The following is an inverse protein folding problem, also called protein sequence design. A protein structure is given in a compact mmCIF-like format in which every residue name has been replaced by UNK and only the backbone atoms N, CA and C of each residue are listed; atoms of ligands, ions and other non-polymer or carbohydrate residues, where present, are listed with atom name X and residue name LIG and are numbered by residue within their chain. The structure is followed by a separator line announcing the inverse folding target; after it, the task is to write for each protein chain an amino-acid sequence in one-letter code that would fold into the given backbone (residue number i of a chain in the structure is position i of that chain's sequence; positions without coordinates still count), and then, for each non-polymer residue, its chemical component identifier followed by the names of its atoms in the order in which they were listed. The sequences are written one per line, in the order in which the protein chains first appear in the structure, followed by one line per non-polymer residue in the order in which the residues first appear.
data_IF_858535441274
#
_entry.id   IF_858535441274
#
_cell.length_a   1.000
_cell.length_b   1.000
_cell.length_c   1.000
_cell.angle_alpha   90.00
_cell.angle_beta   90.00
_cell.angle_gamma   90.00
#
_symmetry.space_group_name_H-M   'P 1'
#
loop_
_entity.id
_entity.type
_entity.pdbx_description
1 polymer ?
#
# COMPACT_ATOMS: atom_id res chain seq x y z
N UNK A 1 -43.32 -43.03 -24.77
CA UNK A 1 -43.23 -41.54 -24.79
C UNK A 1 -41.79 -40.63 -24.66
N UNK A 2 -41.48 -40.37 -26.18
CA UNK A 2 -40.34 -39.91 -26.55
C UNK A 2 -40.12 -38.40 -25.75
N UNK A 3 -38.92 -38.22 -25.40
CA UNK A 3 -38.44 -37.12 -24.51
C UNK A 3 -38.26 -36.40 -25.65
N UNK A 4 -38.52 -34.86 -25.96
CA UNK A 4 -38.40 -34.18 -26.56
C UNK A 4 -37.15 -33.25 -26.34
N UNK A 5 -36.18 -33.59 -27.08
CA UNK A 5 -34.99 -32.59 -26.64
C UNK A 5 -34.81 -31.53 -27.66
N UNK A 6 -34.48 -30.21 -26.66
CA UNK A 6 -34.81 -28.91 -27.20
C UNK A 6 -33.12 -28.84 -27.82
N UNK A 7 -33.59 -29.32 -29.54
CA UNK A 7 -32.25 -28.84 -30.04
C UNK A 7 -31.71 -27.28 -30.54
N UNK A 8 -31.33 -26.95 -29.73
CA UNK A 8 -30.75 -25.12 -29.80
C UNK A 8 -30.69 -25.00 -31.28
N UNK A 9 -31.31 -24.14 -32.13
CA UNK A 9 -31.17 -23.93 -33.63
C UNK A 9 -30.01 -23.08 -34.23
N UNK A 10 -29.15 -22.88 -33.20
CA UNK A 10 -28.58 -21.53 -33.57
C UNK A 10 -27.23 -22.89 -34.22
N UNK A 11 -26.59 -23.62 -34.21
CA UNK A 11 -25.37 -24.29 -34.50
C UNK A 11 -25.54 -24.81 -35.75
N UNK A 12 -26.94 -25.19 -36.45
CA UNK A 12 -27.02 -25.86 -37.69
C UNK A 12 -26.18 -25.28 -39.46
N UNK A 13 -25.69 -24.02 -38.94
CA UNK A 13 -24.77 -23.76 -40.53
C UNK A 13 -23.55 -23.20 -40.06
N UNK A 14 -22.51 -23.53 -41.20
CA UNK A 14 -21.22 -23.33 -41.03
C UNK A 14 -20.86 -21.90 -40.88
N UNK A 15 -22.17 -21.17 -41.20
CA UNK A 15 -21.77 -19.66 -40.73
C UNK A 15 -22.28 -19.13 -39.17
N UNK A 16 -23.19 -19.84 -38.60
CA UNK A 16 -23.26 -19.74 -37.52
C UNK A 16 -22.53 -20.26 -36.03
N UNK A 17 -21.58 -21.23 -36.69
CA UNK A 17 -20.74 -21.87 -36.21
C UNK A 17 -19.30 -20.82 -36.16
N UNK A 18 -19.17 -20.54 -37.02
CA UNK A 18 -18.15 -19.31 -37.06
C UNK A 18 -18.28 -17.74 -36.32
N UNK A 19 -19.78 -17.48 -36.27
CA UNK A 19 -20.13 -16.35 -35.39
C UNK A 19 -19.75 -16.76 -34.11
N UNK A 20 -20.35 -18.02 -33.79
CA UNK A 20 -20.27 -18.01 -32.75
C UNK A 20 -18.68 -18.41 -31.65
N UNK A 21 -18.35 -18.63 -32.75
CA UNK A 21 -16.46 -18.96 -32.39
C UNK A 21 -15.55 -17.07 -32.13
N UNK A 22 -16.17 -16.26 -32.97
CA UNK A 22 -15.91 -15.24 -32.72
C UNK A 22 -16.01 -14.53 -31.53
N UNK A 23 -17.68 -14.36 -31.67
CA UNK A 23 -18.01 -14.24 -30.54
C UNK A 23 -17.61 -14.56 -29.23
N UNK A 24 -17.44 -15.78 -28.92
CA UNK A 24 -16.62 -16.62 -27.71
C UNK A 24 -15.24 -15.69 -27.40
N UNK A 25 -14.35 -15.68 -28.86
CA UNK A 25 -13.47 -15.58 -28.44
C UNK A 25 -13.31 -13.39 -27.99
N UNK A 26 -14.02 -12.91 -28.64
CA UNK A 26 -14.79 -11.18 -28.02
C UNK A 26 -15.25 -11.45 -26.80
N UNK A 27 -16.24 -12.31 -26.18
CA UNK A 27 -16.18 -12.52 -24.75
C UNK A 27 -15.11 -12.77 -23.88
N UNK A 28 -14.17 -13.79 -24.41
CA UNK A 28 -12.88 -14.13 -23.47
C UNK A 28 -11.97 -12.81 -23.59
N UNK A 29 -11.70 -11.63 -24.73
CA UNK A 29 -11.19 -10.67 -24.20
C UNK A 29 -11.62 -10.01 -23.67
N UNK A 30 -13.11 -9.58 -23.79
CA UNK A 30 -13.74 -8.29 -22.65
C UNK A 30 -13.61 -8.84 -21.12
N UNK A 31 -13.29 -10.41 -21.07
CA UNK A 31 -13.40 -10.50 -19.52
C UNK A 31 -11.70 -10.83 -19.16
N UNK A 32 -10.88 -10.89 -19.99
CA UNK A 32 -9.36 -10.77 -19.63
C UNK A 32 -9.20 -9.12 -19.36
N UNK A 33 -9.86 -8.12 -20.10
CA UNK A 33 -10.08 -6.71 -20.52
C UNK A 33 -10.16 -6.08 -19.13
N UNK A 34 -11.43 -6.57 -18.87
CA UNK A 34 -12.59 -6.32 -17.57
C UNK A 34 -11.44 -7.00 -16.57
N UNK A 35 -11.21 -7.98 -16.12
CA UNK A 35 -10.18 -8.32 -15.10
C UNK A 35 -8.35 -8.08 -14.99
N UNK A 36 -8.31 -7.61 -16.14
CA UNK A 36 -6.72 -7.06 -16.15
C UNK A 36 -6.84 -5.44 -15.65
N UNK A 37 -8.26 -4.60 -16.07
CA UNK A 37 -8.50 -3.06 -16.04
C UNK A 37 -8.67 -3.19 -13.93
N UNK A 38 -9.55 -4.15 -13.27
CA UNK A 38 -9.49 -4.35 -12.28
C UNK A 38 -7.99 -4.93 -11.27
N UNK A 39 -7.39 -5.65 -11.79
CA UNK A 39 -6.06 -5.82 -11.16
C UNK A 39 -5.57 -4.81 -10.95
N UNK A 40 -5.06 -4.36 -12.04
CA UNK A 40 -4.13 -3.13 -12.33
C UNK A 40 -4.39 -1.93 -11.42
N UNK A 41 -5.50 -1.54 -11.37
CA UNK A 41 -6.11 -0.81 -10.28
C UNK A 41 -6.01 -0.76 -9.10
N UNK A 42 -6.34 -2.17 -8.37
CA UNK A 42 -6.16 -2.76 -7.16
C UNK A 42 -4.71 -2.48 -7.16
N UNK A 43 -3.70 -3.22 -7.91
CA UNK A 43 -2.12 -3.47 -7.97
C UNK A 43 -1.60 -1.74 -7.63
N UNK A 44 -2.14 -0.63 -8.28
CA UNK A 44 -1.41 0.67 -8.30
C UNK A 44 -1.72 1.08 -7.07
N UNK A 45 -3.25 0.52 -6.26
CA UNK A 45 -3.87 1.10 -4.70
C UNK A 45 -2.80 0.59 -3.81
N UNK A 46 -2.64 -0.95 -4.24
CA UNK A 46 -2.00 -1.75 -3.49
C UNK A 46 -0.03 -1.19 -3.47
N UNK A 47 0.41 -0.70 -4.29
CA UNK A 47 1.63 -0.15 -4.56
C UNK A 47 1.78 1.58 -3.46
N UNK A 48 0.86 2.17 -3.93
CA UNK A 48 1.08 3.64 -2.94
C UNK A 48 0.80 2.94 -1.45
N UNK A 49 0.15 1.95 -0.99
CA UNK A 49 -0.10 1.69 0.38
C UNK A 49 1.20 1.25 0.95
N UNK A 50 2.14 0.01 -0.19
CA UNK A 50 3.00 -0.68 0.24
C UNK A 50 4.20 0.60 0.20
N UNK A 51 4.31 1.45 -0.21
CA UNK A 51 5.27 2.62 -0.42
C UNK A 51 5.26 3.51 0.78
N UNK A 52 3.99 3.47 1.09
CA UNK A 52 3.53 4.54 2.54
C UNK A 52 3.79 3.43 3.63
N UNK A 53 3.61 2.15 3.87
CA UNK A 53 4.20 1.61 4.82
C UNK A 53 5.35 1.49 4.82
N UNK A 54 6.34 1.18 3.65
CA UNK A 54 8.05 1.33 3.71
C UNK A 54 8.34 2.19 4.06
N UNK A 55 7.60 4.11 3.71
CA UNK A 55 8.14 5.05 4.66
C UNK A 55 8.43 4.73 6.05
N UNK A 56 6.76 4.39 6.26
CA UNK A 56 6.41 4.79 7.88
C UNK A 56 7.15 4.20 9.04
N UNK A 57 7.63 2.68 7.75
CA UNK A 57 8.54 1.62 8.32
C UNK A 57 10.09 2.34 8.97
N UNK A 58 10.85 2.81 7.58
CA UNK A 58 11.73 3.51 7.60
C UNK A 58 11.83 4.26 8.89
N UNK A 59 10.77 5.45 8.99
CA UNK A 59 10.96 6.31 9.65
C UNK A 59 11.23 5.99 11.18
N UNK A 60 10.06 5.01 11.77
CA UNK A 60 10.08 4.07 12.87
C UNK A 60 11.30 3.53 13.06
N UNK A 61 12.39 2.87 12.61
CA UNK A 61 13.46 2.73 12.33
C UNK A 61 14.64 3.47 13.04
N UNK A 62 14.71 4.91 12.30
CA UNK A 62 14.95 5.92 12.11
C UNK A 62 14.90 6.34 14.05
N UNK A 63 13.80 6.82 13.76
CA UNK A 63 13.10 7.07 15.95
C UNK A 63 13.21 5.74 16.72
N UNK A 64 13.54 4.83 16.80
CA UNK A 64 13.77 3.82 17.35
C UNK A 64 15.40 3.82 17.85
N UNK A 65 16.33 4.24 16.54
CA UNK A 65 17.78 4.38 16.48
C UNK A 65 18.06 5.78 17.62
N UNK A 66 17.53 6.78 17.07
CA UNK A 66 17.70 7.60 17.79
C UNK A 66 17.14 7.58 19.40
N UNK A 67 15.95 7.43 19.38
CA UNK A 67 16.05 7.00 20.85
C UNK A 67 16.56 6.00 21.50
N UNK A 68 17.26 5.12 21.05
CA UNK A 68 18.13 4.20 22.19
C UNK A 68 19.69 5.51 22.25
N UNK A 69 20.35 6.17 20.90
CA UNK A 69 21.13 7.12 21.32
C UNK A 69 20.92 7.99 22.12
N UNK A 70 19.81 7.91 22.79
CA UNK A 70 19.22 8.79 23.58
C UNK A 70 19.66 8.39 24.77
N UNK A 71 19.03 7.33 25.26
CA UNK A 71 19.58 6.74 26.20
C UNK A 71 20.73 5.79 26.69
N UNK A 72 21.76 5.76 25.60
CA UNK A 72 23.16 6.02 25.73
C UNK A 72 23.88 7.14 26.01
N UNK A 73 23.46 8.04 26.17
CA UNK A 73 24.01 9.29 26.27
C UNK A 73 23.55 10.04 27.73
N UNK A 74 22.23 9.46 28.19
CA UNK A 74 22.05 9.30 29.33
C UNK A 74 22.87 8.78 30.22
N UNK A 75 22.85 7.50 29.68
CA UNK A 75 24.06 6.62 30.67
C UNK A 75 25.48 6.67 30.73
N UNK A 76 26.15 7.53 29.62
CA UNK A 76 27.47 7.73 29.45
C UNK A 76 27.38 9.02 30.19
N UNK A 77 26.47 9.63 30.52
CA UNK A 77 26.54 10.88 31.10
C UNK A 77 26.31 10.88 32.72
N UNK A 78 25.81 9.96 33.24
CA UNK A 78 26.01 9.25 34.31
C UNK A 78 27.11 8.59 34.91
N UNK A 79 27.70 8.23 34.13
CA UNK A 79 29.11 7.31 34.35
C UNK A 79 30.45 8.82 33.61
N UNK A 80 30.04 9.77 33.36
CA UNK A 80 31.28 10.35 32.79
C UNK A 80 31.76 11.84 33.44
N UNK A 81 30.22 11.86 33.72
CA UNK A 81 29.83 13.37 33.76
C UNK A 81 30.24 14.46 32.65
N UNK A 82 30.23 14.18 31.58
CA UNK A 82 30.76 14.79 30.48
C UNK A 82 29.67 15.66 29.70
N UNK A 83 30.10 17.09 28.96
CA UNK A 83 29.74 17.59 28.57
C UNK A 83 29.26 17.48 27.27
N UNK A 84 30.47 16.50 26.53
CA UNK A 84 30.10 16.06 24.77
C UNK A 84 28.75 15.14 25.39
N UNK A 85 28.59 14.41 26.23
CA UNK A 85 27.48 13.05 26.64
C UNK A 85 25.96 14.03 26.27
N UNK A 86 25.57 15.15 27.10
CA UNK A 86 24.59 16.58 27.14
C UNK A 86 24.23 17.18 25.78
N UNK A 87 25.58 16.94 24.47
CA UNK A 87 25.24 17.81 23.66
C UNK A 87 24.60 16.70 22.50
N UNK A 88 25.75 15.60 22.59
CA UNK A 88 24.40 14.14 21.75
C UNK A 88 23.42 13.67 22.26
N UNK A 89 23.28 13.96 23.63
CA UNK A 89 22.08 13.65 23.93
C UNK A 89 20.51 14.73 23.29
N UNK A 90 21.39 16.57 23.30
CA UNK A 90 20.02 17.11 22.57
C UNK A 90 20.20 17.04 21.26
N UNK A 91 20.89 16.26 20.42
CA UNK A 91 21.53 16.09 18.94
C UNK A 91 20.18 15.08 18.69
N UNK A 92 20.37 13.92 19.42
CA UNK A 92 19.36 13.22 19.23
C UNK A 92 18.09 12.95 19.43
N UNK A 93 18.14 13.81 20.50
CA UNK A 93 16.48 14.12 20.89
C UNK A 93 15.69 14.89 20.24
N UNK A 94 16.33 16.06 19.49
CA UNK A 94 16.01 17.25 18.65
C UNK A 94 15.60 15.97 17.61
N UNK A 95 15.89 15.05 16.88
CA UNK A 95 15.50 14.31 15.81
C UNK A 95 14.18 13.37 15.84
N UNK A 96 14.28 12.89 17.35
CA UNK A 96 13.44 12.15 18.05
C UNK A 96 11.89 13.19 18.16
N UNK A 97 12.05 14.74 18.40
CA UNK A 97 11.01 15.32 18.36
C UNK A 97 10.56 15.92 17.37
N UNK A 98 11.31 15.93 16.17
CA UNK A 98 10.88 16.16 14.58
C UNK A 98 10.52 15.18 13.94
N UNK A 99 10.65 14.22 14.36
CA UNK A 99 10.25 12.71 13.77
C UNK A 99 8.59 13.02 14.22
N UNK A 100 8.49 12.87 15.57
CA UNK A 100 7.27 12.73 16.15
C UNK A 100 6.10 13.75 15.75
N UNK A 101 6.64 14.91 15.59
CA UNK A 101 6.01 15.79 15.27
C UNK A 101 5.53 16.11 13.61
N UNK A 102 6.30 15.68 12.82
CA UNK A 102 6.00 15.15 11.74
C UNK A 102 4.98 14.21 11.31
N UNK A 103 4.63 13.49 12.33
CA UNK A 103 3.69 12.18 12.75
C UNK A 103 2.20 13.27 12.87
N UNK A 104 2.66 13.83 13.70
CA UNK A 104 1.39 14.86 14.65
C UNK A 104 0.41 15.75 13.28
N UNK A 105 1.47 16.78 12.74
CA UNK A 105 1.24 17.55 11.16
C UNK A 105 0.20 16.74 10.37
N UNK A 106 0.77 15.26 10.07
CA UNK A 106 0.40 14.69 8.41
C UNK A 106 -0.96 14.48 9.95
N UNK A 107 -1.24 13.58 10.90
CA UNK A 107 -2.51 13.44 11.62
C UNK A 107 -3.74 14.73 11.43
N UNK A 108 -3.06 15.98 11.95
CA UNK A 108 -4.27 17.29 11.97
C UNK A 108 -4.65 17.19 10.33
N UNK A 109 -3.76 16.79 9.56
CA UNK A 109 -4.23 17.47 8.30
C UNK A 109 -5.24 16.38 7.86
N UNK A 110 -5.13 14.99 7.80
CA UNK A 110 -6.41 13.86 7.71
C UNK A 110 -7.63 13.98 8.34
N UNK A 111 -7.38 14.98 9.58
CA UNK A 111 -8.68 15.45 10.71
C UNK A 111 -9.52 16.43 10.16
N UNK A 112 -8.79 17.35 9.69
CA UNK A 112 -9.21 18.10 9.42
C UNK A 112 -10.19 18.27 7.78
N UNK A 113 -9.29 17.60 6.71
CA UNK A 113 -10.21 17.17 5.48
C UNK A 113 -11.33 15.93 6.06
N UNK A 114 -11.64 15.55 7.12
CA UNK A 114 -12.48 14.52 7.33
C UNK A 114 -14.21 15.16 7.72
N UNK A 115 -13.75 16.20 8.44
CA UNK A 115 -14.98 16.90 8.65
C UNK A 115 -15.26 18.33 7.52
N UNK A 116 -15.07 18.30 7.04
CA UNK A 116 -15.48 19.52 5.62
C UNK A 116 -16.03 18.49 4.77
#
# INVERSE_FOLDING_TARGET
MAKSTRSLPLLKTLKAKLIAAFGAVLITLAVIGLTSYLALTTASDGFKNYRELARDSNLAGILQSNMLMVRMNVKDFLLTGSQKDINQYDDYFKEVRKSAESRRQRNQQTRKGRDG
#
